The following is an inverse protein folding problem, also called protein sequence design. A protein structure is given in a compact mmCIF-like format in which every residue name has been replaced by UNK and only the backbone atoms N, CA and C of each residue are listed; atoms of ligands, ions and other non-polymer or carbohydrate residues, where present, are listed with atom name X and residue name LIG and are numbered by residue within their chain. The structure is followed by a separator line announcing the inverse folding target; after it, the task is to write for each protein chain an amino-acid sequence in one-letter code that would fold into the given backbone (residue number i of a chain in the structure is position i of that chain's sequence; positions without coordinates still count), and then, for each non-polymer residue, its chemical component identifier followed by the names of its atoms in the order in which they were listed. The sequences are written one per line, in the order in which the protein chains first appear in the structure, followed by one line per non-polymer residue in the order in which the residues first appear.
data_IF_581275337522
#
_entry.id   IF_581275337522
#
_cell.length_a   1.000
_cell.length_b   1.000
_cell.length_c   1.000
_cell.angle_alpha   90.00
_cell.angle_beta   90.00
_cell.angle_gamma   90.00
#
_symmetry.space_group_name_H-M   'P 1'
#
loop_
_entity.id
_entity.type
_entity.pdbx_description
1 polymer ?
#
# COMPACT_ATOMS: atom_id res chain seq x y z
N UNK A 1 -18.08 -13.68 -4.30
CA UNK A 1 -16.71 -14.30 -3.82
C UNK A 1 -16.14 -13.91 -2.80
N UNK A 2 -16.32 -15.37 -1.76
CA UNK A 2 -15.96 -14.91 -0.23
C UNK A 2 -14.52 -15.24 0.28
N UNK A 3 -13.97 -14.60 1.06
CA UNK A 3 -12.54 -14.21 0.70
C UNK A 3 -12.01 -15.50 1.24
N UNK A 4 -10.73 -16.02 1.49
CA UNK A 4 -10.42 -17.16 1.40
C UNK A 4 -9.62 -17.23 3.07
N UNK A 5 -9.47 -17.43 3.75
CA UNK A 5 -8.12 -17.70 4.97
C UNK A 5 -7.35 -16.54 5.03
N UNK A 6 -8.21 -15.35 6.26
CA UNK A 6 -7.42 -14.15 6.83
C UNK A 6 -7.13 -15.39 8.42
N UNK A 7 -5.42 -15.60 7.92
CA UNK A 7 -5.47 -15.48 9.63
C UNK A 7 -5.27 -14.79 10.46
N UNK A 8 -5.55 -14.64 11.33
CA UNK A 8 -5.68 -13.15 12.01
C UNK A 8 -5.34 -12.15 12.20
N UNK A 9 -3.79 -12.21 11.29
CA UNK A 9 -2.75 -11.31 11.93
C UNK A 9 -2.48 -10.29 10.69
N UNK A 10 -3.54 -10.86 9.42
CA UNK A 10 -3.19 -10.73 8.15
C UNK A 10 -3.86 -8.92 7.71
N UNK A 11 -3.34 -8.12 6.54
CA UNK A 11 -4.38 -6.98 6.23
C UNK A 11 -5.70 -7.25 6.07
N UNK A 12 -6.34 -6.14 6.30
CA UNK A 12 -7.57 -6.44 5.88
C UNK A 12 -8.36 -4.92 5.64
N UNK A 13 -9.52 -5.63 4.54
CA UNK A 13 -10.20 -4.20 3.27
C UNK A 13 -10.49 -3.17 5.64
N UNK A 14 -10.31 -1.81 4.88
CA UNK A 14 -10.38 -1.11 5.96
C UNK A 14 -12.18 0.02 5.79
N UNK A 15 -12.94 -0.29 6.97
CA UNK A 15 -14.01 0.31 7.18
C UNK A 15 -13.63 1.62 8.43
N UNK A 16 -12.22 2.00 8.40
CA UNK A 16 -11.94 3.33 8.96
C UNK A 16 -11.52 4.52 8.37
N UNK A 17 -11.40 4.54 6.78
CA UNK A 17 -11.15 5.30 5.97
C UNK A 17 -11.63 4.95 4.52
N UNK A 18 -11.44 6.49 3.94
CA UNK A 18 -12.06 6.13 2.83
C UNK A 18 -10.97 7.04 1.51
N UNK A 19 -10.90 6.70 0.56
CA UNK A 19 -10.58 7.80 -0.51
C UNK A 19 -11.90 8.60 -1.40
N UNK A 20 -10.84 9.96 -1.80
CA UNK A 20 -11.79 10.72 -2.32
C UNK A 20 -11.72 10.47 -3.81
N UNK A 21 -13.12 10.39 -4.88
CA UNK A 21 -13.15 10.05 -6.06
C UNK A 21 -12.50 11.37 -6.96
N UNK A 22 -12.28 11.05 -8.25
CA UNK A 22 -11.71 12.01 -8.80
C UNK A 22 -12.62 12.69 -9.55
N UNK A 23 -12.84 13.85 -9.16
CA UNK A 23 -13.90 14.57 -9.75
C UNK A 23 -14.38 14.98 -11.05
N UNK A 24 -15.49 14.62 -11.89
CA UNK A 24 -15.42 14.37 -13.38
C UNK A 24 -14.74 15.86 -13.97
N UNK A 25 -15.12 16.59 -13.76
CA UNK A 25 -13.85 17.99 -14.50
C UNK A 25 -12.79 17.79 -14.20
N UNK A 26 -12.11 17.13 -13.46
CA UNK A 26 -10.55 16.95 -13.41
C UNK A 26 -10.29 15.76 -14.47
N UNK A 27 -11.34 14.68 -14.14
CA UNK A 27 -11.08 13.72 -15.53
C UNK A 27 -11.69 14.48 -16.85
N UNK A 28 -12.21 15.41 -16.72
CA UNK A 28 -12.59 15.84 -18.71
C UNK A 28 -11.64 16.84 -18.61
N UNK A 29 -10.81 17.61 -18.07
CA UNK A 29 -9.54 18.13 -18.27
C UNK A 29 -8.40 17.36 -18.64
N UNK A 30 -7.90 16.22 -17.90
CA UNK A 30 -7.20 15.25 -18.37
C UNK A 30 -7.77 14.79 -19.45
N UNK A 31 -8.63 14.57 -19.88
CA UNK A 31 -8.33 14.13 -20.92
C UNK A 31 -8.64 15.06 -22.74
N UNK A 32 -9.16 16.37 -22.00
CA UNK A 32 -8.87 17.12 -23.19
C UNK A 32 -8.09 17.62 -23.38
N UNK A 33 -6.22 17.32 -22.76
CA UNK A 33 -5.35 17.56 -22.59
C UNK A 33 -4.02 16.45 -23.06
N UNK A 34 -4.95 15.58 -23.45
CA UNK A 34 -4.48 13.96 -24.07
C UNK A 34 -4.35 13.80 -25.15
N UNK A 35 -3.23 13.60 -25.68
CA UNK A 35 -1.77 12.92 -25.67
C UNK A 35 -0.96 14.40 -25.80
N UNK A 36 -1.66 15.79 -25.78
CA UNK A 36 -0.57 16.86 -26.21
C UNK A 36 0.86 17.07 -25.41
N UNK A 37 1.74 17.79 -26.00
CA UNK A 37 3.10 17.22 -25.59
C UNK A 37 3.07 18.32 -23.83
N UNK A 38 2.31 18.77 -23.31
CA UNK A 38 2.47 18.70 -22.45
C UNK A 38 1.65 17.94 -20.93
N UNK A 39 2.81 17.17 -20.78
CA UNK A 39 2.18 15.70 -19.72
C UNK A 39 0.96 16.74 -18.93
N UNK A 40 -0.02 15.84 -18.67
CA UNK A 40 -0.92 16.39 -17.85
C UNK A 40 -0.18 16.17 -15.78
N UNK A 41 -0.69 17.42 -15.57
CA UNK A 41 -0.50 17.42 -14.06
C UNK A 41 -0.64 16.01 -13.22
N UNK A 42 -0.12 16.25 -12.48
CA UNK A 42 -0.72 14.67 -11.44
C UNK A 42 -2.28 14.76 -10.53
N UNK A 43 -2.66 13.55 -11.44
CA UNK A 43 -4.29 14.01 -10.21
C UNK A 43 -4.62 13.57 -8.67
N UNK A 44 -4.65 14.19 -7.75
CA UNK A 44 -4.82 14.00 -6.38
C UNK A 44 -5.87 13.19 -5.94
N UNK A 45 -5.40 12.24 -5.31
CA UNK A 45 -6.55 11.61 -4.43
C UNK A 45 -6.34 11.97 -3.12
N UNK A 46 -6.90 10.90 -1.35
CA UNK A 46 -6.96 11.81 -0.36
C UNK A 46 -7.45 10.47 0.16
N UNK A 47 -5.88 10.46 0.97
CA UNK A 47 -7.21 9.26 2.11
C UNK A 47 -7.64 10.02 3.32
N UNK A 48 -9.04 9.90 4.00
CA UNK A 48 -9.63 10.33 5.22
C UNK A 48 -9.63 9.48 5.83
N UNK A 49 -9.88 10.27 7.19
CA UNK A 49 -10.29 9.63 7.94
C UNK A 49 -12.02 9.45 8.15
N UNK A 50 -12.69 8.69 8.79
CA UNK A 50 -14.83 8.29 9.12
C UNK A 50 -14.85 10.28 9.46
N UNK A 51 -14.44 10.93 9.57
CA UNK A 51 -14.78 12.53 10.20
C UNK A 51 -14.30 12.85 8.94
N UNK A 52 -13.65 12.80 8.03
CA UNK A 52 -13.77 13.78 6.52
C UNK A 52 -11.91 14.30 6.82
N UNK A 53 -11.65 14.37 7.95
CA UNK A 53 -10.03 14.62 7.87
C UNK A 53 -8.56 14.19 7.26
N UNK A 54 -8.49 14.97 6.11
CA UNK A 54 -7.27 14.62 5.05
C UNK A 54 -6.10 13.77 5.83
N UNK A 55 -5.75 12.78 5.74
CA UNK A 55 -4.93 12.13 6.34
C UNK A 55 -3.05 12.20 5.50
N UNK A 56 -3.53 11.67 4.17
CA UNK A 56 -2.87 11.55 2.98
C UNK A 56 -3.01 11.92 1.91
N UNK A 57 -1.70 12.35 0.90
CA UNK A 57 -2.63 12.83 -0.59
C UNK A 57 -1.40 11.78 -1.73
N UNK A 58 -2.35 10.82 -2.45
CA UNK A 58 -1.92 9.62 -3.31
C UNK A 58 -1.83 10.80 -4.74
N UNK A 59 -0.73 10.60 -5.47
CA UNK A 59 -1.15 11.38 -6.58
C UNK A 59 -1.14 10.25 -7.89
N UNK A 60 -2.35 10.33 -8.56
CA UNK A 60 -2.47 9.85 -9.58
C UNK A 60 -1.45 9.85 -11.14
N UNK A 61 -0.14 9.56 -11.37
CA UNK A 61 0.69 9.79 -12.35
C UNK A 61 -0.03 9.47 -14.09
N UNK A 62 -0.84 8.66 -14.69
CA UNK A 62 -1.00 8.06 -15.31
C UNK A 62 -2.95 7.70 -15.00
N UNK A 63 -3.75 8.65 -15.54
CA UNK A 63 -5.14 7.98 -15.52
C UNK A 63 -5.40 6.82 -16.35
N UNK A 64 -4.82 7.31 -17.65
CA UNK A 64 -5.06 6.03 -18.65
C UNK A 64 -4.95 4.94 -18.00
N UNK A 65 -3.92 5.18 -17.59
CA UNK A 65 -4.00 3.22 -16.97
C UNK A 65 -4.55 2.88 -15.08
N UNK A 66 -4.93 3.70 -14.31
CA UNK A 66 -4.82 3.94 -13.35
C UNK A 66 -6.54 3.06 -13.08
N UNK A 67 -6.55 1.95 -12.18
CA UNK A 67 -7.31 0.68 -12.00
C UNK A 67 -7.85 1.39 -10.78
N UNK A 68 -7.45 2.03 -9.74
CA UNK A 68 -7.73 2.57 -8.56
C UNK A 68 -6.52 2.19 -7.30
N UNK A 69 -7.30 2.49 -6.10
CA UNK A 69 -6.49 2.45 -5.07
C UNK A 69 -7.04 1.75 -4.30
N UNK A 70 -6.69 0.61 -3.35
CA UNK A 70 -7.65 -0.08 -2.13
C UNK A 70 -6.83 0.00 -0.69
N UNK A 71 -7.38 0.06 0.17
CA UNK A 71 -7.08 0.59 1.47
C UNK A 71 -7.52 -0.22 2.33
N UNK A 72 -6.34 -0.98 2.92
CA UNK A 72 -6.38 -2.07 3.92
C UNK A 72 -5.44 -1.60 5.43
N UNK A 73 -5.33 -2.49 6.25
CA UNK A 73 -5.09 -2.24 7.88
C UNK A 73 -4.99 -3.29 8.33
N UNK A 74 -3.67 -3.45 9.22
CA UNK A 74 -3.21 -4.03 10.09
C UNK A 74 -3.24 -3.06 11.20
N UNK A 75 -3.73 -3.88 12.26
CA UNK A 75 -3.69 -3.48 13.28
C UNK A 75 -2.31 -4.05 14.19
N UNK A 76 -1.41 -3.65 14.73
CA UNK A 76 -0.09 -3.90 15.66
C UNK A 76 0.03 -3.53 16.64
N UNK A 77 1.25 -4.37 17.33
CA UNK A 77 0.97 -4.35 19.52
C UNK A 77 2.32 -4.61 19.33
N UNK A 78 3.24 -4.71 18.18
CA UNK A 78 4.91 -5.24 18.76
C UNK A 78 5.44 -4.33 17.49
N UNK A 79 5.04 -2.78 17.92
CA UNK A 79 5.90 -2.11 16.93
C UNK A 79 5.66 -0.59 18.52
N UNK A 80 7.04 -0.27 18.94
CA UNK A 80 6.52 0.77 19.79
C UNK A 80 6.03 1.93 18.89
N UNK A 81 5.10 1.95 20.02
CA UNK A 81 4.29 4.11 19.32
C UNK A 81 3.47 3.89 17.97
N UNK A 82 3.24 2.56 17.32
CA UNK A 82 2.44 1.77 16.73
C UNK A 82 1.22 1.90 16.90
N UNK A 83 0.38 1.86 16.39
CA UNK A 83 -1.08 0.97 16.84
C UNK A 83 -1.62 0.52 15.53
N UNK A 84 -1.32 0.95 14.05
CA UNK A 84 -2.00 0.36 12.85
C UNK A 84 -1.05 0.67 11.77
N UNK A 85 -1.11 -0.09 10.84
CA UNK A 85 -0.43 0.38 9.44
C UNK A 85 -1.64 0.34 8.51
N UNK A 86 -1.15 1.10 7.51
CA UNK A 86 -2.34 1.46 6.53
C UNK A 86 -1.57 1.37 5.16
N UNK A 87 -2.03 0.31 4.39
CA UNK A 87 -1.70 -0.04 3.08
C UNK A 87 -2.21 0.20 2.00
N UNK A 88 -1.79 1.44 1.79
CA UNK A 88 -2.49 1.91 0.32
C UNK A 88 -1.59 1.07 -1.17
N UNK A 89 -3.04 0.71 -2.04
CA UNK A 89 -2.08 -0.27 -2.65
C UNK A 89 -2.57 0.22 -4.41
N UNK A 90 -2.49 1.21 -5.36
CA UNK A 90 -2.65 1.54 -6.28
C UNK A 90 -2.10 0.68 -7.57
N UNK A 91 -3.21 0.36 -8.43
CA UNK A 91 -3.33 -0.40 -9.42
C UNK A 91 -2.85 0.36 -10.50
N UNK A 92 -2.53 -0.55 -12.07
CA UNK A 92 -2.17 0.45 -13.37
C UNK A 92 -2.37 -1.04 -13.98
N UNK A 93 -3.09 -0.80 -15.04
CA UNK A 93 -3.31 -1.64 -16.02
C UNK A 93 -3.34 -1.32 -17.26
N UNK A 94 -2.54 -2.43 -17.83
CA UNK A 94 -1.63 -2.05 -19.22
C UNK A 94 -1.68 -3.57 -19.27
N UNK A 95 -0.69 -4.13 -20.57
CA UNK A 95 -0.57 -5.49 -21.02
C UNK A 95 -0.65 -6.49 -19.16
N UNK A 96 0.14 -5.84 -18.53
CA UNK A 96 -0.04 -6.72 -16.67
C UNK A 96 -0.48 -5.36 -16.09
N UNK A 97 -0.84 -5.33 -14.53
CA UNK A 97 -1.27 -4.72 -13.50
C UNK A 97 0.58 -3.96 -12.80
N UNK A 98 0.71 -3.28 -12.96
CA UNK A 98 1.92 -2.51 -11.94
C UNK A 98 0.81 -2.20 -10.82
N UNK A 99 1.49 -2.43 -9.31
CA UNK A 99 1.11 -2.57 -8.20
C UNK A 99 1.99 -1.25 -7.77
N UNK A 100 1.64 -0.58 -6.62
CA UNK A 100 2.27 0.29 -6.32
C UNK A 100 1.99 0.12 -4.69
N UNK A 101 2.56 -0.04 -3.65
CA UNK A 101 1.89 0.11 -2.25
C UNK A 101 2.92 0.82 -1.61
N UNK A 102 1.82 2.04 -0.69
CA UNK A 102 2.51 2.79 0.12
C UNK A 102 1.97 2.19 1.75
N UNK A 103 2.63 2.35 2.89
CA UNK A 103 2.79 1.79 3.71
C UNK A 103 2.83 3.22 4.90
N UNK A 104 1.96 3.42 5.30
CA UNK A 104 1.55 4.54 6.55
C UNK A 104 1.79 4.01 7.89
N UNK A 105 2.74 4.07 8.70
CA UNK A 105 2.77 3.81 10.04
C UNK A 105 2.03 4.72 10.82
N UNK A 106 0.73 4.43 11.63
CA UNK A 106 -0.27 5.35 12.61
C UNK A 106 0.32 5.16 13.47
N UNK A 107 0.73 6.09 14.47
CA UNK A 107 1.51 6.34 15.79
C UNK A 107 -0.17 6.16 16.59
N UNK A 108 0.03 6.14 17.72
CA UNK A 108 -1.10 6.34 18.67
C UNK A 108 -0.95 7.84 18.94
N UNK A 109 0.03 9.11 18.73
CA UNK A 109 -0.81 10.19 18.64
C UNK A 109 -1.57 10.33 16.97
N UNK A 110 -2.04 9.82 16.59
CA UNK A 110 -2.09 9.87 14.84
C UNK A 110 -1.43 10.38 14.12
N UNK A 111 0.13 10.73 14.29
CA UNK A 111 0.87 10.79 12.90
C UNK A 111 1.07 9.64 12.27
N UNK A 112 1.32 10.33 11.10
CA UNK A 112 1.54 8.99 9.74
C UNK A 112 2.93 8.82 9.33
N UNK A 113 4.04 8.11 9.25
CA UNK A 113 4.80 7.95 8.68
C UNK A 113 5.28 6.84 7.92
N UNK A 114 5.70 7.48 6.41
CA UNK A 114 5.60 6.91 5.32
C UNK A 114 6.80 5.73 5.27
N UNK A 115 6.62 4.77 5.18
CA UNK A 115 7.66 3.75 3.93
C UNK A 115 8.11 3.55 3.00
N UNK A 116 9.30 3.47 2.51
CA UNK A 116 9.54 3.51 0.73
C UNK A 116 9.00 2.67 0.39
N UNK A 117 7.64 3.65 -1.09
CA UNK A 117 7.39 2.63 -1.36
C UNK A 117 7.61 1.05 -2.09
N UNK A 118 6.78 0.25 -2.23
CA UNK A 118 6.79 -0.92 -2.69
C UNK A 118 6.32 -1.66 -4.02
N UNK A 119 6.51 -1.87 -5.34
CA UNK A 119 6.22 -2.46 -6.37
C UNK A 119 6.01 -3.16 -6.95
N UNK A 120 5.49 -4.05 -7.26
CA UNK A 120 5.46 -5.80 -8.02
C UNK A 120 4.41 -5.06 -9.75
N UNK A 121 5.17 -5.83 -9.89
CA UNK A 121 4.42 -6.38 -11.61
C UNK A 121 3.73 -7.50 -11.64
N UNK A 122 2.05 -7.70 -11.99
CA UNK A 122 1.01 -8.57 -12.01
C UNK A 122 0.60 -8.92 -13.89
N UNK A 123 1.15 -10.33 -13.90
CA UNK A 123 0.43 -10.45 -15.24
C UNK A 123 -0.02 -12.05 -15.42
N UNK A 124 0.24 -12.96 -16.07
CA UNK A 124 -0.40 -14.19 -15.02
C UNK A 124 -0.03 -15.16 -14.47
N UNK A 125 -0.83 -15.79 -13.68
CA UNK A 125 -0.42 -16.66 -12.41
C UNK A 125 0.05 -16.46 -11.15
N UNK A 126 0.59 -17.12 -10.27
CA UNK A 126 1.58 -16.54 -9.10
C UNK A 126 2.47 -16.02 -9.45
N UNK A 127 3.10 -15.05 -8.99
CA UNK A 127 4.48 -14.28 -9.07
C UNK A 127 4.64 -13.60 -8.04
N UNK A 128 6.02 -13.77 -7.84
CA UNK A 128 6.82 -13.04 -6.35
C UNK A 128 5.95 -12.04 -6.30
N UNK A 129 5.85 -11.19 -4.98
CA UNK A 129 5.62 -10.06 -5.21
C UNK A 129 6.27 -8.80 -4.08
N UNK A 130 6.45 -7.70 -4.06
CA UNK A 130 7.75 -7.11 -3.38
C UNK A 130 6.39 -6.29 -2.39
N UNK A 131 6.76 -6.86 -1.16
CA UNK A 131 6.03 -6.26 0.18
C UNK A 131 6.63 -6.23 1.72
N UNK A 132 6.03 -5.35 2.36
CA UNK A 132 6.23 -5.27 4.37
C UNK A 132 5.62 -6.45 5.00
N UNK A 133 6.38 -7.14 4.81
CA UNK A 133 6.18 -7.76 6.55
C UNK A 133 6.27 -7.40 8.11
N UNK A 134 5.29 -7.33 9.14
CA UNK A 134 5.40 -6.52 9.72
C UNK A 134 5.33 -7.85 11.36
N UNK A 135 5.77 -7.03 12.23
CA UNK A 135 6.31 -8.17 13.22
C UNK A 135 5.00 -9.42 13.74
N UNK A 136 3.76 -8.90 13.67
CA UNK A 136 2.43 -10.05 13.90
C UNK A 136 2.13 -10.94 12.78
N UNK A 137 2.79 -10.11 11.54
CA UNK A 137 2.15 -11.37 10.44
C UNK A 137 2.97 -12.55 10.32
N UNK A 138 2.69 -13.62 9.74
CA UNK A 138 3.12 -14.86 9.04
C UNK A 138 4.66 -14.51 8.46
N UNK A 139 5.80 -14.90 8.81
CA UNK A 139 7.17 -14.12 8.56
C UNK A 139 7.75 -12.83 8.92
N UNK A 140 6.96 -12.46 9.97
CA UNK A 140 7.47 -11.49 10.67
C UNK A 140 8.36 -11.72 11.70
N UNK A 141 9.50 -10.49 11.98
CA UNK A 141 10.31 -10.40 13.10
C UNK A 141 9.80 -9.47 14.37
N UNK A 142 10.20 -9.65 15.44
CA UNK A 142 9.94 -8.56 16.26
C UNK A 142 10.45 -7.48 16.28
N UNK A 143 10.05 -6.22 16.58
CA UNK A 143 10.75 -5.15 16.40
C UNK A 143 11.34 -4.99 15.09
N UNK A 144 11.25 -5.60 14.09
CA UNK A 144 11.59 -5.15 12.74
C UNK A 144 10.38 -4.89 11.57
N UNK A 145 11.00 -3.90 10.60
CA UNK A 145 9.78 -4.16 9.39
C UNK A 145 10.68 -4.82 8.43
N UNK A 146 9.79 -5.78 7.75
CA UNK A 146 10.91 -6.35 6.40
C UNK A 146 10.53 -5.86 5.27
N UNK A 147 11.09 -5.50 4.47
CA UNK A 147 10.65 -5.61 2.93
C UNK A 147 11.21 -6.93 2.16
N UNK A 148 10.21 -7.66 1.60
CA UNK A 148 10.44 -9.14 1.37
C UNK A 148 10.04 -9.18 -0.29
N UNK A 149 10.36 -9.92 -1.01
CA UNK A 149 9.70 -10.76 -1.85
C UNK A 149 9.34 -11.85 -0.91
N UNK A 150 8.28 -12.18 -1.51
CA UNK A 150 7.05 -13.61 -0.99
C UNK A 150 6.80 -14.24 -2.06
N UNK A 151 7.32 -15.15 -2.10
CA UNK A 151 6.71 -16.11 -2.89
C UNK A 151 5.08 -16.72 -2.80
N UNK A 152 4.49 -17.06 -4.12
CA UNK A 152 3.30 -17.77 -3.92
C UNK A 152 3.11 -18.60 -4.50
N UNK A 153 2.53 -19.65 -4.01
CA UNK A 153 1.77 -21.46 -4.25
C UNK A 153 0.90 -21.30 -5.93
N UNK A 154 0.81 -21.93 -5.77
CA UNK A 154 -0.72 -22.43 -7.09
C UNK A 154 -2.36 -21.58 -6.31
N UNK A 155 -2.42 -21.39 -5.37
CA UNK A 155 -3.52 -20.81 -4.53
C UNK A 155 -3.28 -19.49 -4.08
N UNK A 156 -1.91 -18.66 -4.70
CA UNK A 156 -1.86 -17.38 -4.56
C UNK A 156 -1.34 -17.47 -2.54
N UNK A 157 -1.25 -18.29 -2.09
CA UNK A 157 -0.94 -17.82 -0.42
C UNK A 157 0.62 -18.00 -0.50
N UNK A 158 0.82 -17.25 0.22
CA UNK A 158 2.50 -16.60 0.79
C UNK A 158 3.61 -18.21 1.56
N UNK A 159 4.16 -18.94 0.48
CA UNK A 159 4.97 -20.10 0.33
C UNK A 159 5.98 -19.67 1.31
N UNK A 160 6.86 -18.76 1.38
CA UNK A 160 7.89 -18.59 1.32
C UNK A 160 8.19 -16.52 1.19
N UNK A 161 9.07 -16.58 1.76
CA UNK A 161 9.52 -14.78 1.98
C UNK A 161 11.25 -15.05 1.83
N UNK A 162 11.49 -14.15 0.98
CA UNK A 162 13.11 -13.59 0.48
C UNK A 162 13.27 -11.90 1.01
N UNK A 163 13.89 -12.45 2.78
CA UNK A 163 14.36 -10.77 2.91
C UNK A 163 15.29 -9.69 2.12
N UNK A 164 14.52 -8.79 1.34
CA UNK A 164 15.14 -7.91 0.53
C UNK A 164 15.61 -6.66 1.43
N UNK A 165 15.51 -6.63 2.59
CA UNK A 165 15.54 -5.29 3.12
C UNK A 165 15.08 -5.57 4.58
N UNK A 166 15.98 -5.05 5.58
CA UNK A 166 15.41 -4.88 7.29
C UNK A 166 15.46 -3.46 7.60
N UNK A 167 14.26 -3.36 8.38
CA UNK A 167 14.35 -1.97 9.06
C UNK A 167 14.23 -2.37 10.53
N UNK A 168 14.76 -1.50 11.23
CA UNK A 168 15.09 -1.22 12.65
C UNK A 168 14.36 -0.16 13.01
N UNK A 169 13.61 -0.54 14.42
CA UNK A 169 12.39 0.74 14.66
C UNK A 169 12.49 1.01 15.97
N UNK A 170 13.03 2.17 16.21
CA UNK A 170 13.06 2.75 17.91
C UNK A 170 11.86 3.16 18.54
N UNK A 171 10.85 3.35 17.78
CA UNK A 171 9.87 3.92 17.97
C UNK A 171 8.98 5.37 18.12
N UNK A 172 9.78 6.14 16.63
CA UNK A 172 10.35 7.29 16.01
C UNK A 172 10.82 7.35 14.65
N UNK A 173 11.43 6.51 14.74
CA UNK A 173 12.19 6.54 13.03
C UNK A 173 12.33 4.97 13.14
N UNK A 174 12.68 4.71 11.73
CA UNK A 174 12.93 3.18 11.32
C UNK A 174 14.19 3.64 10.54
N UNK A 175 15.17 2.65 10.68
CA UNK A 175 16.65 2.56 9.72
C UNK A 175 16.72 1.48 9.22
N UNK A 176 17.68 1.96 8.03
CA UNK A 176 17.80 0.59 7.30
C UNK A 176 18.84 -0.03 8.29
N UNK A 177 18.84 -1.27 8.54
CA UNK A 177 19.69 -2.21 9.38
C UNK A 177 21.16 -2.73 7.84
N UNK A 178 22.49 -2.52 8.19
CA UNK A 178 23.66 -2.63 7.46
C UNK A 178 23.25 -4.11 7.22
#
# INVERSE_FOLDING_TARGET
MNSFGQESNDFIKSKQYYLTEIDSLTIKKYWENFPTENAPEPISIYLKDNNGQTLYEIKILELEFYSGTTIEILNINNLTNIEQIIRLESGYDACCTNYYSTYLLKTKEGKLIELPESEYLHCDGPKPINEYRFPNQKFGIKNQILLTKSNLNDKYEVESVEVLKTYSWNGKTFELKK
#
